data_IF_176439751601
#
_entry.id   IF_176439751601
#
_cell.length_a   1.000
_cell.length_b   1.000
_cell.length_c   1.000
_cell.angle_alpha   90.00
_cell.angle_beta   90.00
_cell.angle_gamma   90.00
#
_symmetry.space_group_name_H-M   'P 1'
#
loop_
_entity.id
_entity.type
_entity.pdbx_description
1 polymer ?
#
# COMPACT_ATOMS: atom_id res chain seq x y z
N UNK A 1 -8.30 4.09 2.09
CA UNK A 1 -7.88 2.88 2.09
C UNK A 1 -7.13 2.76 3.08
N UNK A 2 -6.23 1.50 3.86
CA UNK A 2 -5.22 1.68 5.19
C UNK A 2 -4.06 1.78 4.27
N UNK A 3 -3.51 2.80 4.88
CA UNK A 3 -1.96 3.02 4.84
C UNK A 3 -1.30 3.35 6.50
N UNK A 4 -0.27 2.58 6.72
CA UNK A 4 0.36 2.52 7.88
C UNK A 4 1.62 3.51 7.98
N UNK A 5 2.20 3.82 9.44
CA UNK A 5 2.60 4.62 9.85
C UNK A 5 4.14 4.62 9.55
N UNK A 6 4.55 3.38 8.91
CA UNK A 6 5.57 3.07 7.91
C UNK A 6 5.55 4.43 6.41
N UNK A 7 4.65 4.14 5.78
CA UNK A 7 4.88 5.46 5.00
C UNK A 7 4.81 6.92 5.30
N UNK A 8 4.59 7.15 6.55
CA UNK A 8 4.72 9.08 7.16
C UNK A 8 6.18 9.80 7.06
N UNK A 9 6.81 8.92 7.45
CA UNK A 9 8.21 9.71 6.77
C UNK A 9 8.40 10.09 5.62
N UNK A 10 8.10 9.53 4.36
CA UNK A 10 7.91 9.34 3.21
C UNK A 10 6.41 10.90 2.69
N UNK A 11 5.89 10.62 3.45
CA UNK A 11 4.96 11.26 2.96
C UNK A 11 4.54 12.84 3.48
N UNK A 12 5.91 12.97 4.87
CA UNK A 12 5.74 14.67 5.21
C UNK A 12 6.27 15.16 4.46
N UNK A 13 7.16 14.82 3.11
CA UNK A 13 7.60 15.75 2.42
C UNK A 13 6.47 16.90 1.35
N UNK A 14 5.56 15.91 1.34
CA UNK A 14 4.22 16.53 0.64
C UNK A 14 3.02 17.49 2.12
N UNK A 15 3.61 17.73 2.94
CA UNK A 15 3.06 18.10 3.81
C UNK A 15 1.55 16.72 4.52
N UNK A 16 1.61 15.27 4.05
CA UNK A 16 1.20 14.25 4.75
C UNK A 16 0.98 13.81 5.61
N UNK A 17 0.03 13.89 6.52
CA UNK A 17 0.38 13.03 8.01
C UNK A 17 -0.50 12.02 7.86
N UNK A 18 -0.68 11.56 9.46
CA UNK A 18 -2.20 10.86 10.00
C UNK A 18 -3.36 11.72 9.41
N UNK A 19 -3.69 12.90 9.83
CA UNK A 19 -4.55 13.75 10.14
C UNK A 19 -4.96 13.80 8.71
N UNK A 20 -4.08 14.20 7.36
CA UNK A 20 -4.64 14.21 6.44
C UNK A 20 -5.14 12.79 5.57
N UNK A 21 -4.56 11.85 6.49
CA UNK A 21 -4.74 10.50 5.27
C UNK A 21 -6.41 10.15 6.21
N UNK A 22 -7.09 10.69 7.24
CA UNK A 22 -8.32 10.59 7.59
C UNK A 22 -9.15 11.55 6.64
N UNK A 23 -9.44 11.58 5.87
CA UNK A 23 -9.79 12.38 4.73
C UNK A 23 -9.78 11.28 3.34
N UNK A 24 -11.20 10.64 3.11
CA UNK A 24 -10.99 9.34 2.31
C UNK A 24 -10.43 9.81 1.17
N UNK A 25 -10.61 10.59 0.21
CA UNK A 25 -10.08 11.26 -1.22
C UNK A 25 -8.36 11.22 -1.35
N UNK A 26 -8.01 11.99 0.19
CA UNK A 26 -6.55 11.81 0.37
C UNK A 26 -5.99 10.40 0.17
N UNK A 27 -6.80 9.57 1.29
CA UNK A 27 -6.61 8.85 1.70
C UNK A 27 -6.12 7.71 0.12
N UNK A 28 -7.38 7.60 -0.61
CA UNK A 28 -7.38 6.74 -1.87
C UNK A 28 -6.13 7.28 -2.81
N UNK A 29 -6.10 8.24 -3.55
CA UNK A 29 -5.13 9.21 -3.99
C UNK A 29 -3.28 8.56 -3.42
N UNK A 30 -3.48 9.10 -1.95
CA UNK A 30 -2.28 8.48 -1.58
C UNK A 30 -1.87 6.97 -1.59
N UNK A 31 -2.94 6.16 -1.30
CA UNK A 31 -2.47 4.67 -1.66
C UNK A 31 -2.06 4.42 -2.86
N UNK A 32 -3.16 4.79 -4.09
CA UNK A 32 -2.68 4.71 -5.92
C UNK A 32 -1.21 5.25 -5.86
N UNK A 33 -0.74 5.98 -5.69
CA UNK A 33 0.72 6.83 -5.69
C UNK A 33 1.58 5.63 -4.76
N UNK A 34 1.27 5.18 -3.88
CA UNK A 34 2.48 4.15 -3.68
C UNK A 34 2.34 2.83 -3.72
N UNK A 35 1.33 2.34 -4.69
CA UNK A 35 1.52 1.12 -4.94
C UNK A 35 1.85 1.83 -6.46
N UNK A 36 1.26 2.44 -7.05
CA UNK A 36 2.27 3.02 -8.64
C UNK A 36 3.51 2.80 -8.10
N UNK A 37 4.33 3.47 -7.52
CA UNK A 37 5.48 3.57 -6.95
C UNK A 37 6.23 2.19 -6.89
N UNK A 38 5.90 1.04 -6.23
CA UNK A 38 5.98 0.06 -6.06
C UNK A 38 6.11 -1.30 -7.32
N UNK A 39 4.92 -0.84 -7.88
CA UNK A 39 4.72 -1.46 -9.26
C UNK A 39 6.35 -1.12 -10.59
N UNK A 40 6.08 0.42 -10.25
CA UNK A 40 7.24 0.93 -10.85
C UNK A 40 8.63 0.38 -10.29
N UNK A 41 8.83 0.02 -9.02
CA UNK A 41 10.17 -1.03 -8.62
C UNK A 41 10.34 -2.12 -8.70
N UNK A 42 9.17 -3.18 -8.92
CA UNK A 42 9.48 -4.16 -8.88
C UNK A 42 7.61 -4.93 -10.14
N UNK A 43 6.99 -4.47 -10.45
CA UNK A 43 6.80 -4.83 -11.13
C UNK A 43 5.06 -4.69 -11.21
N UNK A 44 5.01 -4.98 -12.52
CA UNK A 44 3.08 -5.66 -12.05
C UNK A 44 2.92 -7.40 -11.31
N UNK A 45 3.55 -7.00 -10.12
CA UNK A 45 3.51 -8.23 -9.19
C UNK A 45 2.98 -7.85 -8.07
N UNK A 46 3.05 -9.91 -7.52
CA UNK A 46 2.42 -9.68 -5.78
C UNK A 46 3.51 -8.87 -5.54
N UNK A 47 5.05 -8.51 -5.59
CA UNK A 47 5.80 -7.96 -4.46
C UNK A 47 5.84 -6.22 -4.61
N UNK A 48 5.17 -5.89 -5.61
CA UNK A 48 4.43 -4.18 -5.74
C UNK A 48 3.26 -4.57 -4.55
N UNK A 49 2.62 -5.40 -4.49
CA UNK A 49 1.21 -5.50 -3.34
C UNK A 49 1.82 -5.74 -2.43
N UNK A 50 2.66 -5.98 -1.70
CA UNK A 50 3.24 -7.10 -0.45
C UNK A 50 3.48 -5.57 -0.02
N UNK A 51 4.87 -5.20 -1.29
CA UNK A 51 5.56 -3.67 -0.57
C UNK A 51 5.07 -2.75 -0.18
N UNK A 52 3.89 -2.37 -0.83
CA UNK A 52 2.53 -1.70 -0.17
C UNK A 52 2.26 -1.89 1.38
N UNK A 53 2.27 -3.17 1.67
CA UNK A 53 1.78 -3.36 3.43
C UNK A 53 2.80 -3.47 4.01
N UNK A 54 3.86 -4.26 3.89
CA UNK A 54 5.53 -4.09 4.53
C UNK A 54 6.62 -3.97 3.88
N UNK A 55 7.68 -3.59 4.34
CA UNK A 55 8.93 -3.93 4.14
C UNK A 55 9.35 -4.82 4.63
N UNK A 56 9.09 -6.22 5.41
CA UNK A 56 9.13 -7.44 5.66
C UNK A 56 9.13 -8.44 4.63
N UNK A 57 10.32 -9.05 4.03
CA UNK A 57 8.83 -9.75 3.31
C UNK A 57 8.29 -11.24 3.68
N UNK A 58 8.02 -11.39 4.84
CA UNK A 58 6.81 -12.72 5.18
C UNK A 58 5.72 -11.83 5.77
N UNK A 59 5.41 -10.52 6.60
CA UNK A 59 4.36 -10.05 6.62
C UNK A 59 4.39 -9.57 4.84
N UNK A 60 4.79 -9.32 3.85
CA UNK A 60 4.63 -9.18 2.55
C UNK A 60 3.90 -10.55 2.16
N UNK A 61 4.41 -11.65 2.48
CA UNK A 61 3.55 -13.02 1.73
C UNK A 61 2.29 -13.30 2.29
N UNK A 62 2.13 -13.25 3.89
CA UNK A 62 1.17 -13.56 4.47
C UNK A 62 -0.13 -12.22 3.91
N UNK A 63 0.06 -10.92 3.65
CA UNK A 63 -0.60 -9.69 3.59
C UNK A 63 -1.29 -10.26 1.41
N UNK A 64 -0.33 -10.55 1.20
CA UNK A 64 -0.09 -11.11 -0.50
C UNK A 64 -1.33 -12.33 -0.45
N UNK A 65 -1.13 -13.68 0.60
CA UNK A 65 -1.87 -14.50 0.77
C UNK A 65 -3.37 -14.76 0.90
N UNK A 66 -3.82 -13.26 1.81
CA UNK A 66 -5.05 -12.75 2.08
C UNK A 66 -5.65 -12.22 0.94
N UNK A 67 -4.84 -10.93 0.25
CA UNK A 67 -5.30 -10.41 -1.17
C UNK A 67 -5.73 -11.46 -2.04
N UNK A 68 -4.95 -12.40 -2.60
CA UNK A 68 -5.19 -13.13 -3.37
C UNK A 68 -6.53 -14.01 -2.97
N UNK A 69 -6.76 -14.84 -1.99
CA UNK A 69 -7.93 -15.16 -1.33
C UNK A 69 -9.30 -14.80 -1.49
N UNK A 70 -9.01 -12.92 -1.55
CA UNK A 70 -10.11 -12.27 -1.60
C UNK A 70 -10.27 -11.84 -3.19
N UNK A 71 -9.93 -11.53 -3.67
CA UNK A 71 -9.58 -11.56 -5.41
C UNK A 71 -10.33 -12.75 -5.83
N UNK A 72 -9.97 -14.26 -6.15
CA UNK A 72 -9.94 -15.68 -5.92
C UNK A 72 -11.72 -15.95 -5.40
N UNK A 73 -12.21 -15.29 -4.54
CA UNK A 73 -13.51 -15.14 -4.24
C UNK A 73 -14.51 -14.09 -5.18
N UNK A 74 -13.67 -13.11 -5.90
CA UNK A 74 -14.79 -12.43 -6.97
C UNK A 74 -14.74 -12.63 -8.14
N UNK A 75 -14.27 -14.07 -8.68
CA UNK A 75 -14.24 -14.41 -9.83
C UNK A 75 -15.43 -15.68 -9.45
#
# INVERSE_FOLDING_TARGET
MQINSWWLPKLAIYGIGEKELLNACVSVNVAAWILANNIVTYGHTWKAVGAYNSPYVESQRIYIKKIMNNYGRSL
#
